data_IF_633862710774
#
_entry.id   IF_633862710774
#
_cell.length_a   1.000
_cell.length_b   1.000
_cell.length_c   1.000
_cell.angle_alpha   90.00
_cell.angle_beta   90.00
_cell.angle_gamma   90.00
#
_symmetry.space_group_name_H-M   'P 1'
#
loop_
_entity.id
_entity.type
_entity.pdbx_description
1 polymer ?
#
# COMPACT_ATOMS: atom_id res chain seq x y z
N UNK A 1 14.89 -0.68 20.77
CA UNK A 1 15.99 -2.15 19.61
C UNK A 1 14.54 -2.87 18.78
N UNK A 2 15.19 -3.46 17.72
CA UNK A 2 14.62 -3.96 17.05
C UNK A 2 13.70 -5.39 17.80
N UNK A 3 12.59 -5.61 16.99
CA UNK A 3 11.51 -7.12 18.00
C UNK A 3 11.21 -7.26 16.70
N UNK A 4 11.06 -8.47 16.69
CA UNK A 4 10.85 -9.68 15.63
C UNK A 4 9.15 -9.43 15.02
N UNK A 5 9.03 -9.30 13.55
CA UNK A 5 7.51 -8.96 13.39
C UNK A 5 7.07 -10.03 13.78
N UNK A 6 5.95 -9.80 14.45
CA UNK A 6 4.62 -11.30 14.78
C UNK A 6 3.54 -10.22 14.06
N UNK A 7 3.16 -11.18 13.14
CA UNK A 7 1.84 -11.04 12.25
C UNK A 7 0.65 -10.99 13.48
N UNK A 8 -0.07 -9.69 12.91
CA UNK A 8 -1.22 -10.30 13.59
C UNK A 8 -2.57 -10.92 12.48
N UNK A 9 -3.66 -11.72 13.23
CA UNK A 9 -4.90 -12.52 12.27
C UNK A 9 -4.97 -11.28 10.77
N UNK A 10 -5.54 -10.05 10.86
CA UNK A 10 -5.88 -9.08 9.51
C UNK A 10 -4.68 -9.08 9.20
N UNK A 11 -3.30 -9.42 9.45
CA UNK A 11 -1.93 -8.99 8.50
C UNK A 11 -1.92 -9.91 7.75
N UNK A 12 -1.86 -11.33 8.33
CA UNK A 12 -1.98 -12.88 7.90
C UNK A 12 -3.05 -12.84 6.40
N UNK A 13 -4.29 -12.41 6.71
CA UNK A 13 -5.53 -12.35 5.88
C UNK A 13 -4.82 -11.62 4.44
N UNK A 14 -4.40 -10.26 4.95
CA UNK A 14 -3.91 -9.45 3.77
C UNK A 14 -2.85 -10.00 3.01
N UNK A 15 -1.79 -10.85 3.82
CA UNK A 15 -0.77 -11.20 2.84
C UNK A 15 -1.46 -12.36 1.94
N UNK A 16 -2.19 -12.87 2.38
CA UNK A 16 -3.04 -14.40 1.97
C UNK A 16 -3.47 -13.29 0.39
N UNK A 17 -4.18 -12.11 0.37
CA UNK A 17 -5.19 -11.80 -0.59
C UNK A 17 -4.18 -11.14 -1.61
N UNK A 18 -2.63 -10.62 -1.21
CA UNK A 18 -1.94 -10.06 -1.73
C UNK A 18 -1.01 -11.85 -2.80
N UNK A 19 -0.78 -12.66 -2.26
CA UNK A 19 -0.43 -13.86 -2.99
C UNK A 19 -1.21 -14.28 -3.75
N UNK A 20 -2.63 -14.31 -3.18
CA UNK A 20 -3.41 -15.50 -4.31
C UNK A 20 -4.09 -14.48 -5.01
N UNK A 21 -4.34 -12.76 -4.56
CA UNK A 21 -5.12 -12.33 -6.11
C UNK A 21 -4.05 -11.21 -6.69
N UNK A 22 -4.28 -11.12 -8.08
CA UNK A 22 -3.52 -10.28 -9.15
C UNK A 22 -3.80 -8.59 -8.56
N UNK A 23 -5.20 -8.48 -8.16
CA UNK A 23 -5.64 -6.77 -8.03
C UNK A 23 -6.14 -6.78 -6.37
N UNK A 24 -5.49 -5.99 -6.06
CA UNK A 24 -6.12 -5.88 -4.50
C UNK A 24 -5.95 -4.08 -4.05
N UNK A 25 -7.24 -3.82 -3.00
CA UNK A 25 -7.08 -2.61 -2.85
C UNK A 25 -7.88 -3.05 -1.22
N UNK A 26 -6.87 -1.94 -0.73
CA UNK A 26 -7.17 -1.68 0.84
C UNK A 26 -7.37 -0.68 1.87
N UNK A 27 -8.20 -0.53 2.06
CA UNK A 27 -8.90 0.13 3.00
C UNK A 27 -8.92 -0.14 4.52
N UNK A 28 -7.56 1.21 5.04
CA UNK A 28 -7.37 0.40 6.10
C UNK A 28 -6.76 2.17 7.30
N UNK A 29 -6.95 1.24 8.66
CA UNK A 29 -6.59 2.93 9.47
C UNK A 29 -5.16 3.10 9.76
N UNK A 30 -4.99 4.16 10.12
CA UNK A 30 -4.08 4.73 10.77
C UNK A 30 -3.22 4.00 11.78
N UNK A 31 -1.78 3.34 11.73
CA UNK A 31 -1.25 2.72 12.21
C UNK A 31 -1.16 1.45 12.44
N UNK A 32 -1.90 1.21 11.80
CA UNK A 32 -2.45 -0.64 12.08
C UNK A 32 -1.19 -1.53 11.17
N UNK A 33 -0.17 -0.90 11.03
CA UNK A 33 1.14 -1.79 10.44
C UNK A 33 1.05 -1.93 9.09
N UNK A 34 0.33 -1.47 8.58
CA UNK A 34 -0.55 -1.79 7.13
C UNK A 34 1.32 -1.75 6.13
N UNK A 35 2.13 -0.56 6.08
CA UNK A 35 3.40 -0.46 5.46
C UNK A 35 4.26 -1.90 6.02
N UNK A 36 4.13 -1.98 6.74
CA UNK A 36 5.13 -3.62 7.71
C UNK A 36 4.47 -4.36 6.82
N UNK A 37 3.24 -4.05 7.02
CA UNK A 37 2.87 -5.90 6.26
C UNK A 37 3.49 -5.78 4.75
N UNK A 38 3.31 -4.61 3.77
CA UNK A 38 3.39 -4.36 2.46
C UNK A 38 4.98 -5.01 2.04
N UNK A 39 5.32 -4.05 3.06
CA UNK A 39 6.79 -4.10 2.56
C UNK A 39 7.17 -5.74 3.28
N UNK A 40 7.00 -6.14 3.81
CA UNK A 40 7.31 -7.71 4.62
C UNK A 40 7.06 -8.58 3.30
N UNK A 41 5.47 -8.51 2.59
CA UNK A 41 5.30 -9.36 1.61
C UNK A 41 6.48 -9.52 0.58
N UNK A 42 6.24 -7.84 -0.20
CA UNK A 42 7.29 -7.58 -0.86
C UNK A 42 8.76 -8.05 -1.09
N UNK A 43 9.40 -8.08 -0.07
CA UNK A 43 10.60 -8.64 0.20
C UNK A 43 10.61 -9.92 0.12
N UNK A 44 10.01 -10.69 0.77
CA UNK A 44 9.51 -12.32 0.54
C UNK A 44 9.03 -12.35 -0.76
N UNK A 45 8.31 -11.68 -1.95
CA UNK A 45 7.71 -11.73 -2.89
C UNK A 45 9.37 -12.13 -4.05
N UNK A 46 10.38 -10.93 -3.27
CA UNK A 46 11.86 -10.87 -4.35
C UNK A 46 13.03 -11.88 -3.86
N UNK A 47 12.64 -12.41 -2.49
CA UNK A 47 13.65 -12.98 -2.31
C UNK A 47 13.49 -14.68 -3.01
N UNK A 48 12.11 -15.01 -3.17
CA UNK A 48 11.86 -16.20 -3.48
C UNK A 48 10.66 -16.22 -4.90
N UNK A 49 11.29 -15.39 -5.65
CA UNK A 49 11.15 -15.43 -6.96
C UNK A 49 12.38 -14.63 -7.84
N UNK A 50 13.01 -15.12 -9.21
CA UNK A 50 13.91 -14.60 -9.38
C UNK A 50 13.33 -13.67 -11.06
N UNK A 51 14.07 -12.92 -11.16
CA UNK A 51 13.89 -11.32 -12.07
C UNK A 51 12.73 -10.39 -11.81
N UNK A 52 11.96 -10.91 -10.54
CA UNK A 52 11.29 -9.82 -10.66
C UNK A 52 11.57 -7.89 -10.73
N UNK A 53 10.69 -7.66 -10.90
CA UNK A 53 10.54 -6.18 -10.91
C UNK A 53 9.38 -5.55 -10.09
N UNK A 54 9.72 -5.14 -9.09
CA UNK A 54 8.85 -4.38 -8.48
C UNK A 54 8.87 -2.85 -7.83
N UNK A 55 7.71 -2.20 -8.09
CA UNK A 55 7.62 -0.62 -8.04
C UNK A 55 6.92 -0.46 -6.73
N UNK A 56 7.86 0.73 -5.47
CA UNK A 56 7.05 1.44 -4.28
C UNK A 56 6.65 2.29 -5.20
N UNK A 57 5.22 3.04 -5.03
CA UNK A 57 4.85 4.28 -5.32
C UNK A 57 4.48 4.96 -4.05
N UNK A 58 4.25 6.38 -3.66
CA UNK A 58 3.93 6.98 -2.73
C UNK A 58 3.39 8.52 -3.43
N UNK A 59 2.45 9.29 -2.55
CA UNK A 59 2.26 10.42 -3.02
C UNK A 59 3.41 11.40 -2.87
N UNK A 60 4.46 11.01 -2.42
CA UNK A 60 5.64 11.88 -2.21
C UNK A 60 7.02 10.67 -2.44
N UNK A 61 8.06 11.30 -3.31
CA UNK A 61 9.62 10.22 -3.16
C UNK A 61 10.08 10.14 -1.99
N UNK A 62 10.03 11.18 -0.86
CA UNK A 62 10.68 10.70 0.27
C UNK A 62 10.14 9.36 1.19
N UNK A 63 8.72 9.91 0.89
CA UNK A 63 7.53 8.37 1.71
C UNK A 63 7.39 6.94 1.07
N UNK A 64 8.24 7.03 -0.50
CA UNK A 64 8.78 5.97 -1.05
C UNK A 64 10.03 5.33 -0.91
N UNK A 65 10.45 6.24 -0.82
CA UNK A 65 12.36 6.02 -0.12
C UNK A 65 12.16 5.11 1.30
N UNK A 66 11.63 5.78 2.03
CA UNK A 66 11.19 5.65 3.65
C UNK A 66 10.94 4.13 3.73
N UNK A 67 9.92 3.63 2.57
CA UNK A 67 8.92 2.19 2.31
C UNK A 67 10.14 1.48 2.86
N UNK A 68 11.05 1.99 1.39
CA UNK A 68 12.28 1.16 0.66
C UNK A 68 13.49 0.81 1.41
N UNK A 69 13.34 1.86 2.68
CA UNK A 69 14.59 1.69 3.87
C UNK A 69 13.74 0.71 4.54
N UNK A 70 13.12 1.03 5.03
CA UNK A 70 12.04 -0.23 5.97
C UNK A 70 12.23 -1.61 5.39
N UNK A 71 12.27 -1.76 4.02
CA UNK A 71 12.42 -3.30 3.50
C UNK A 71 14.00 -3.27 3.54
N UNK A 72 14.84 -2.92 3.45
CA UNK A 72 16.40 -2.60 3.33
C UNK A 72 16.70 -2.96 4.84
N UNK A 73 15.94 -2.08 5.46
CA UNK A 73 16.16 -2.69 7.13
C UNK A 73 16.00 -4.22 7.62
N UNK A 74 14.73 -4.82 7.11
CA UNK A 74 14.18 -5.62 6.82
C UNK A 74 15.31 -6.93 6.45
N UNK A 75 15.63 -7.14 5.39
CA UNK A 75 16.80 -7.55 4.66
C UNK A 75 18.32 -7.94 5.71
N UNK A 76 18.51 -6.79 5.54
CA UNK A 76 19.71 -6.98 6.52
C UNK A 76 19.09 -7.31 8.37
N UNK A 77 18.20 -7.89 9.04
CA UNK A 77 18.00 -8.93 9.74
C UNK A 77 17.10 -10.14 9.68
N UNK A 78 17.48 -10.27 7.79
CA UNK A 78 17.26 -12.43 7.56
C UNK A 78 17.93 -12.67 8.21
N UNK A 79 17.83 -14.00 8.50
CA UNK A 79 18.78 -15.40 8.65
C UNK A 79 19.64 -14.99 7.32
N UNK A 80 21.29 -15.45 7.51
CA UNK A 80 22.32 -15.51 6.84
C UNK A 80 21.93 -16.50 5.48
N UNK A 81 21.24 -17.25 5.66
CA UNK A 81 20.93 -18.21 4.49
C UNK A 81 19.89 -17.78 3.43
N UNK A 82 19.12 -16.58 4.09
CA UNK A 82 18.08 -16.30 3.43
C UNK A 82 18.73 -15.13 2.29
N UNK A 83 19.76 -14.34 2.96
CA UNK A 83 19.96 -13.39 2.36
C UNK A 83 20.60 -13.82 1.17
N UNK A 84 20.67 -12.99 -0.18
CA UNK A 84 21.64 -12.91 -1.22
C UNK A 84 22.74 -12.16 -1.48
N UNK A 85 23.32 -12.07 -2.11
CA UNK A 85 24.37 -11.05 -2.97
C UNK A 85 23.43 -9.68 -3.24
N UNK A 86 24.03 -8.50 -2.90
CA UNK A 86 23.43 -7.36 -3.41
C UNK A 86 24.19 -6.99 -4.61
N UNK A 87 23.31 -6.35 -5.60
CA UNK A 87 24.02 -6.13 -6.85
C UNK A 87 23.68 -4.55 -6.69
N UNK A 88 22.93 -3.87 -6.57
CA UNK A 88 22.64 -2.32 -6.17
C UNK A 88 21.69 -1.98 -4.79
N UNK A 89 22.65 -0.85 -4.45
CA UNK A 89 21.90 -1.09 -2.59
C UNK A 89 21.98 0.63 -2.45
N UNK A 90 21.24 1.62 -2.72
CA UNK A 90 20.58 2.92 -2.69
C UNK A 90 19.53 3.28 -2.27
N UNK A 91 18.92 4.54 -1.88
CA UNK A 91 17.66 5.29 -1.28
C UNK A 91 17.08 5.09 -2.62
N UNK A 92 17.17 5.15 -3.26
CA UNK A 92 15.87 4.78 -4.53
C UNK A 92 15.88 3.16 -5.41
N UNK A 93 16.54 2.53 -4.90
CA UNK A 93 16.60 0.91 -5.29
C UNK A 93 17.47 0.25 -4.77
N UNK A 94 16.78 -0.91 -4.56
CA UNK A 94 17.38 -2.40 -4.27
C UNK A 94 17.49 -3.55 -5.24
N UNK A 95 18.78 -3.77 -5.40
CA UNK A 95 18.82 -5.15 -6.77
C UNK A 95 19.74 -6.29 -5.99
N UNK A 96 18.78 -7.39 -5.78
CA UNK A 96 19.55 -8.60 -5.22
C UNK A 96 20.22 -9.62 -6.41
N UNK A 97 21.08 -10.71 -6.15
CA UNK A 97 21.37 -11.64 -7.29
C UNK A 97 20.46 -12.34 -8.19
N UNK A 98 19.46 -12.54 -7.62
CA UNK A 98 18.46 -13.20 -8.22
C UNK A 98 17.76 -13.06 -9.64
N UNK A 99 18.72 -11.06 -9.56
CA UNK A 99 18.07 -10.36 -10.75
C UNK A 99 16.74 -9.28 -10.39
N UNK A 100 16.47 -9.89 -9.24
CA UNK A 100 14.98 -8.79 -8.71
C UNK A 100 15.95 -7.62 -8.04
N UNK A 101 14.54 -6.98 -8.67
CA UNK A 101 14.44 -5.24 -8.31
C UNK A 101 13.34 -4.64 -7.62
N UNK A 102 13.27 -3.56 -6.53
CA UNK A 102 13.00 -2.60 -6.09
C UNK A 102 13.25 -1.64 -6.08
N UNK A 103 12.37 -1.16 -7.09
CA UNK A 103 12.25 0.73 -7.43
C UNK A 103 11.23 1.75 -5.77
N UNK A 104 11.47 2.64 -5.04
CA UNK A 104 11.04 3.60 -4.76
C UNK A 104 10.81 5.08 -5.45
N UNK A 105 9.67 5.68 -5.97
CA UNK A 105 9.14 6.65 -6.60
C UNK A 105 7.57 7.48 -6.25
N UNK A 106 7.84 8.57 -6.56
CA UNK A 106 6.80 9.08 -6.50
C UNK A 106 5.02 8.67 -7.33
N UNK A 107 3.80 8.72 -6.80
CA UNK A 107 3.39 8.39 -8.35
C UNK A 107 3.15 9.36 -8.91
N UNK A 108 3.58 9.11 -10.14
CA UNK A 108 3.32 10.23 -11.86
C UNK A 108 3.22 9.20 -12.75
N UNK A 109 2.90 9.73 -13.92
CA UNK A 109 2.33 8.87 -14.92
C UNK A 109 3.92 8.64 -16.23
N UNK A 110 4.64 8.98 -15.21
CA UNK A 110 6.30 8.60 -15.78
C UNK A 110 6.50 6.98 -14.79
N UNK A 111 5.66 7.49 -13.93
CA UNK A 111 6.60 6.74 -12.52
C UNK A 111 7.25 4.92 -13.01
N UNK A 112 6.37 4.13 -13.90
CA UNK A 112 6.55 2.84 -14.40
C UNK A 112 5.98 2.63 -15.76
N UNK A 113 6.46 4.30 -16.63
CA UNK A 113 6.38 4.04 -18.08
C UNK A 113 7.58 3.41 -18.75
N UNK A 114 7.39 2.48 -19.57
CA UNK A 114 8.26 1.79 -20.15
C UNK A 114 8.93 0.43 -19.72
N UNK A 115 8.42 0.16 -18.29
CA UNK A 115 9.04 -1.16 -17.75
C UNK A 115 8.06 -1.88 -17.15
N UNK A 116 8.52 -3.27 -16.93
CA UNK A 116 7.95 -4.34 -16.87
C UNK A 116 7.90 -4.55 -15.22
N UNK A 117 6.59 -5.21 -14.67
CA UNK A 117 7.08 -4.58 -13.46
C UNK A 117 5.91 -6.06 -13.03
N UNK A 118 6.39 -6.85 -12.42
CA UNK A 118 5.56 -8.10 -11.67
C UNK A 118 5.11 -7.93 -10.35
N UNK A 119 5.40 -6.41 -9.53
CA UNK A 119 4.52 -5.79 -8.66
C UNK A 119 4.58 -4.26 -8.62
N UNK A 120 3.22 -3.78 -8.23
CA UNK A 120 2.93 -2.18 -8.30
C UNK A 120 2.50 -1.76 -6.76
N UNK A 121 3.09 -1.24 -6.36
CA UNK A 121 2.43 -0.96 -4.66
C UNK A 121 2.09 0.53 -4.55
N UNK A 122 1.08 0.66 -4.44
CA UNK A 122 0.84 2.14 -4.35
C UNK A 122 0.21 2.72 -3.06
N UNK A 123 1.30 3.31 -2.29
CA UNK A 123 0.95 3.52 -0.65
C UNK A 123 0.17 4.81 -0.58
N UNK A 124 -1.03 4.86 0.32
CA UNK A 124 -1.64 6.37 0.45
C UNK A 124 -2.25 6.79 -0.15
N UNK A 125 -2.90 5.60 -1.21
CA UNK A 125 -3.09 6.18 -2.34
C UNK A 125 -4.07 7.54 -2.54
N UNK A 126 -5.01 7.25 -1.99
CA UNK A 126 -6.78 8.41 -1.01
C UNK A 126 -5.56 10.15 -1.20
N UNK A 127 -4.36 9.80 -0.99
CA UNK A 127 -3.94 11.41 -1.15
C UNK A 127 -3.26 11.70 -1.83
N UNK A 128 -3.66 10.97 -3.25
CA UNK A 128 -2.68 11.30 -4.56
C UNK A 128 -3.84 12.61 -4.81
N UNK A 129 -3.59 13.93 -5.64
CA UNK A 129 -4.39 14.07 -6.19
C UNK A 129 -5.04 14.02 -7.59
N UNK A 130 -6.99 13.59 -7.70
CA UNK A 130 -7.09 13.34 -8.76
C UNK A 130 -6.63 12.94 -10.24
N UNK A 131 -6.35 14.44 -10.87
CA UNK A 131 -6.01 14.31 -11.92
C UNK A 131 -4.13 13.86 -12.43
N UNK A 132 -3.79 13.48 -10.95
CA UNK A 132 -2.15 12.57 -11.40
C UNK A 132 -3.04 11.20 -11.14
N UNK A 133 -3.73 11.06 -10.40
CA UNK A 133 -4.36 9.18 -10.38
C UNK A 133 -4.68 8.79 -11.60
N UNK A 134 -5.94 9.74 -12.11
CA UNK A 134 -5.85 9.43 -13.63
C UNK A 134 -5.03 9.32 -14.44
N UNK A 135 -4.13 10.26 -14.24
CA UNK A 135 -3.15 10.29 -15.79
C UNK A 135 -2.03 9.11 -15.33
N UNK A 136 -1.95 8.60 -14.32
CA UNK A 136 -1.16 7.88 -13.74
C UNK A 136 -2.14 5.94 -14.15
N UNK A 137 -2.67 6.04 -14.22
CA UNK A 137 -3.47 4.52 -14.50
C UNK A 137 -3.71 5.25 -16.07
N UNK A 138 -4.44 5.86 -16.67
CA UNK A 138 -4.07 5.82 -18.28
C UNK A 138 -3.11 5.67 -18.55
N UNK A 139 -1.72 6.10 -18.00
CA UNK A 139 -0.41 5.13 -18.56
C UNK A 139 -0.07 4.35 -17.87
N UNK A 140 -0.77 3.32 -17.41
CA UNK A 140 0.48 2.42 -16.43
C UNK A 140 -0.85 1.01 -16.91
N UNK A 141 -2.20 1.78 -17.26
CA UNK A 141 -3.19 0.29 -17.63
C UNK A 141 -2.85 -0.25 -18.84
N UNK A 142 -2.02 -0.12 -19.80
CA UNK A 142 -1.32 -0.31 -21.27
C UNK A 142 -0.40 -1.71 -20.65
N UNK A 143 0.33 -1.36 -19.34
CA UNK A 143 1.75 -2.10 -19.12
C UNK A 143 0.96 -3.19 -18.19
N UNK A 144 -0.30 -3.22 -17.25
CA UNK A 144 -0.97 -3.52 -16.42
C UNK A 144 -1.44 -4.34 -17.19
N UNK A 145 -2.42 -4.48 -18.11
CA UNK A 145 -3.31 -5.25 -18.95
C UNK A 145 -2.75 -6.27 -19.93
N UNK A 146 -1.01 -5.94 -20.87
CA UNK A 146 -0.49 -6.60 -21.06
C UNK A 146 0.34 -7.58 -20.43
N UNK A 147 0.96 -7.01 -19.68
CA UNK A 147 1.33 -7.87 -18.39
C UNK A 147 0.57 -9.18 -17.72
N UNK A 148 0.35 -9.84 -18.03
CA UNK A 148 -1.41 -11.16 -17.57
C UNK A 148 -0.66 -12.01 -16.05
N UNK A 149 0.26 -11.23 -15.72
CA UNK A 149 0.96 -11.67 -14.05
C UNK A 149 1.25 -10.58 -13.10
N UNK A 150 1.06 -9.29 -14.04
CA UNK A 150 1.36 -8.25 -12.79
C UNK A 150 0.42 -7.86 -11.79
N UNK A 151 0.97 -7.66 -10.62
CA UNK A 151 0.17 -7.49 -9.49
C UNK A 151 -0.15 -5.86 -9.21
N UNK A 152 -1.06 -5.86 -8.71
CA UNK A 152 -1.69 -4.35 -8.11
C UNK A 152 -1.81 -4.23 -6.45
N UNK A 153 -0.85 -3.72 -5.90
CA UNK A 153 -1.46 -3.41 -4.26
C UNK A 153 -1.83 -1.99 -4.14
N UNK A 154 -3.11 -1.72 -3.76
CA UNK A 154 -3.31 -0.06 -3.20
C UNK A 154 -3.81 -0.42 -2.02
N UNK A 155 -3.07 0.82 -1.08
CA UNK A 155 -3.41 1.14 -0.02
C UNK A 155 -3.44 2.29 0.58
N UNK A 156 -4.46 2.53 1.24
CA UNK A 156 -5.01 3.58 1.99
C UNK A 156 -5.74 3.90 3.18
N UNK A 157 -5.62 4.67 3.81
CA UNK A 157 -6.60 5.65 4.63
C UNK A 157 -7.75 6.20 3.90
N UNK A 158 -8.38 6.45 3.62
CA UNK A 158 -9.71 7.17 3.42
C UNK A 158 -9.66 8.86 3.00
N UNK A 159 -9.38 9.06 2.25
CA UNK A 159 -9.68 10.90 2.30
C UNK A 159 -10.47 11.23 0.98
N UNK A 160 -11.87 11.91 1.52
CA UNK A 160 -12.89 12.34 1.11
C UNK A 160 -13.37 11.13 -0.15
N UNK A 161 -14.33 12.26 -1.26
CA UNK A 161 -14.82 11.09 -2.48
C UNK A 161 -13.68 10.95 -4.31
N UNK A 162 -12.83 10.72 -3.77
CA UNK A 162 -11.82 11.22 -4.96
C UNK A 162 -11.54 9.67 -5.72
N UNK A 163 -10.43 9.65 -6.32
CA UNK A 163 -10.20 8.35 -7.32
C UNK A 163 -10.56 6.89 -6.47
N UNK A 164 -9.49 7.07 -5.31
CA UNK A 164 -9.49 5.83 -4.40
C UNK A 164 -11.36 5.16 -4.02
N UNK A 165 -11.79 6.21 -3.50
CA UNK A 165 -13.39 6.03 -3.26
C UNK A 165 -13.72 5.58 -4.65
N UNK A 166 -14.22 6.07 -5.67
CA UNK A 166 -14.43 5.63 -6.99
C UNK A 166 -14.01 3.90 -7.16
N UNK A 167 -12.49 3.84 -7.26
CA UNK A 167 -12.42 1.98 -6.91
C UNK A 167 -12.51 1.50 -6.50
N UNK A 168 -12.65 1.88 -5.05
CA UNK A 168 -12.98 1.25 -3.63
C UNK A 168 -14.53 0.73 -3.97
N UNK A 169 -15.50 1.52 -3.50
CA UNK A 169 -16.88 1.00 -4.39
C UNK A 169 -17.17 0.35 -5.33
N UNK A 170 -16.25 0.88 -6.65
CA UNK A 170 -16.23 -0.40 -7.92
C UNK A 170 -16.14 -1.45 -7.40
N UNK A 171 -15.30 -1.65 -6.75
CA UNK A 171 -14.57 -3.13 -6.41
C UNK A 171 -15.78 -3.74 -5.10
N UNK A 172 -16.24 -3.17 -4.17
CA UNK A 172 -17.26 -3.37 -3.39
C UNK A 172 -18.75 -4.17 -4.33
N UNK A 173 -18.78 -3.91 -5.17
CA UNK A 173 -19.80 -3.76 -6.63
C UNK A 173 -19.37 -4.77 -7.70
N UNK A 174 -18.30 -5.74 -7.18
CA UNK A 174 -17.56 -6.21 -8.34
C UNK A 174 -17.71 -5.46 -9.57
N UNK A 175 -17.68 -3.92 -9.88
CA UNK A 175 -17.56 -3.74 -11.21
C UNK A 175 -16.33 -3.57 -11.63
N UNK A 176 -14.87 -4.10 -10.79
CA UNK A 176 -13.55 -4.17 -11.66
C UNK A 176 -12.86 -5.24 -11.11
N UNK A 177 -11.93 -5.77 -11.02
CA UNK A 177 -11.12 -6.99 -10.59
C UNK A 177 -10.43 -6.66 -9.20
N UNK A 178 -10.98 -5.29 -8.43
CA UNK A 178 -10.02 -5.52 -7.13
C UNK A 178 -10.62 -6.39 -6.37
N UNK A 179 -9.87 -6.87 -5.50
CA UNK A 179 -10.27 -7.11 -4.15
C UNK A 179 -10.48 -6.55 -3.27
N UNK A 180 -11.73 -5.77 -2.79
CA UNK A 180 -11.97 -4.83 -1.63
C UNK A 180 -11.13 -5.90 -0.26
N UNK A 181 -10.34 -5.11 0.77
CA UNK A 181 -10.11 -5.36 1.57
C UNK A 181 -10.37 -4.26 3.00
N UNK A 182 -10.73 -4.83 4.09
CA UNK A 182 -11.14 -3.67 5.07
C UNK A 182 -10.75 -4.34 6.29
N UNK A 183 -10.00 -3.39 6.93
CA UNK A 183 -9.22 -3.70 8.13
C UNK A 183 -9.81 -2.83 9.40
N UNK A 184 -10.97 -3.20 10.06
CA UNK A 184 -11.48 -2.12 11.50
C UNK A 184 -10.50 -1.69 12.28
N UNK A 185 -10.52 -0.76 13.19
CA UNK A 185 -9.84 -0.11 14.11
C UNK A 185 -9.54 -1.54 15.55
N UNK A 186 -10.77 -1.84 15.67
CA UNK A 186 -10.70 -2.74 17.05
C UNK A 186 -10.00 -4.30 16.25
N UNK A 187 -9.35 -4.65 15.53
CA UNK A 187 -8.57 -5.98 14.67
C UNK A 187 -7.13 -5.25 15.44
N UNK A 188 -6.59 -4.19 15.54
CA UNK A 188 -5.67 -3.91 16.05
C UNK A 188 -5.27 -4.23 17.74
N UNK A 189 -4.63 -5.00 18.04
CA UNK A 189 -4.55 -5.28 19.95
C UNK A 189 -4.01 -3.88 20.42
N UNK A 190 -5.04 -4.06 21.52
CA UNK A 190 -4.68 -3.12 22.31
C UNK A 190 -5.62 -1.48 21.90
N UNK A 191 -6.31 -1.65 20.88
CA UNK A 191 -7.57 -0.85 20.58
C UNK A 191 -8.77 -1.36 20.93
N UNK A 192 -9.28 -0.62 22.19
CA UNK A 192 -10.34 -1.28 22.53
C UNK A 192 -11.67 0.02 22.94
N UNK A 193 -12.95 0.20 23.27
CA UNK A 193 -13.72 1.52 23.34
C UNK A 193 -12.98 2.46 24.28
N UNK A 194 -12.16 2.39 25.44
CA UNK A 194 -11.57 3.42 26.20
C UNK A 194 -10.69 4.06 25.30
N UNK A 195 -10.12 3.13 24.48
CA UNK A 195 -9.24 4.10 23.53
C UNK A 195 -9.37 4.85 22.47
N UNK A 196 -10.95 4.26 21.94
CA UNK A 196 -11.41 4.65 21.47
C UNK A 196 -12.07 6.20 21.25
N UNK A 197 -12.80 6.09 22.76
CA UNK A 197 -13.13 7.31 23.66
C UNK A 197 -11.93 8.21 24.14
N UNK A 198 -10.92 7.66 24.30
CA UNK A 198 -9.50 8.63 24.74
C UNK A 198 -9.12 9.34 22.82
N UNK A 199 -8.94 8.73 22.26
CA UNK A 199 -8.83 9.14 20.78
C UNK A 199 -9.77 10.20 20.44
N UNK A 200 -10.95 9.63 20.61
CA UNK A 200 -12.14 10.70 20.00
C UNK A 200 -11.76 12.34 20.88
N UNK A 201 -11.40 12.31 22.52
CA UNK A 201 -11.33 13.27 23.01
C UNK A 201 -10.50 14.42 22.97
N UNK A 202 -9.19 13.56 22.34
CA UNK A 202 -7.93 14.34 21.91
C UNK A 202 -7.72 14.48 20.40
N UNK A 203 -8.81 14.37 19.54
CA UNK A 203 -8.81 14.58 18.28
C UNK A 203 -10.47 15.22 18.13
N UNK A 204 -10.82 14.86 17.78
CA UNK A 204 -12.27 14.93 17.52
C UNK A 204 -13.30 13.45 16.99
N UNK A 205 -14.27 13.46 17.03
CA UNK A 205 -15.01 12.06 16.22
C UNK A 205 -15.24 12.24 15.07
N UNK A 206 -15.37 13.61 14.35
CA UNK A 206 -14.99 13.58 12.83
C UNK A 206 -13.71 13.17 12.03
N UNK A 207 -12.53 12.94 12.90
CA UNK A 207 -11.25 12.91 12.71
C UNK A 207 -11.46 11.25 12.45
N UNK A 208 -12.07 10.84 14.21
CA UNK A 208 -11.87 9.26 14.08
C UNK A 208 -12.68 8.56 12.71
N UNK A 209 -13.95 8.89 12.82
CA UNK A 209 -14.41 8.49 11.30
C UNK A 209 -13.53 8.53 10.49
N UNK A 210 -13.24 9.09 9.75
CA UNK A 210 -11.98 9.51 8.76
C UNK A 210 -10.69 8.37 8.67
N UNK A 211 -9.78 8.43 9.96
CA UNK A 211 -9.03 8.02 10.38
C UNK A 211 -8.62 6.39 10.75
N UNK A 212 -9.84 6.12 11.67
CA UNK A 212 -9.98 5.02 12.27
C UNK A 212 -11.21 4.24 11.49
N UNK A 213 -12.36 4.65 11.86
CA UNK A 213 -13.46 3.88 11.35
C UNK A 213 -13.02 3.59 9.72
N UNK A 214 -12.42 4.75 8.91
CA UNK A 214 -12.53 4.72 7.52
C UNK A 214 -13.52 5.14 7.02
N UNK A 215 -14.32 6.09 7.08
CA UNK A 215 -15.46 6.58 6.48
C UNK A 215 -15.08 7.67 5.76
N UNK A 216 -15.60 7.70 4.20
CA UNK A 216 -15.21 8.50 3.05
C UNK A 216 -16.16 9.11 3.22
N UNK A 217 -15.85 10.42 4.29
CA UNK A 217 -16.72 12.04 4.07
C UNK A 217 -16.70 12.93 3.29
N UNK A 218 -17.88 12.87 2.60
CA UNK A 218 -18.04 14.22 1.79
C UNK A 218 -16.89 15.39 2.38
N UNK A 219 -16.56 16.43 1.36
CA UNK A 219 -15.84 17.71 1.71
C UNK A 219 -17.19 17.88 2.39
N UNK A 220 -17.06 18.97 3.88
CA UNK A 220 -18.10 19.48 4.40
C UNK A 220 -18.32 20.99 3.66
N UNK A 221 -17.29 21.31 2.91
CA UNK A 221 -17.42 22.71 2.50
C UNK A 221 -18.34 22.40 0.82
N UNK A 222 -19.52 22.23 0.62
CA UNK A 222 -20.34 22.17 -0.30
C UNK A 222 -21.19 23.28 0.37
N UNK A 223 -21.05 24.73 0.03
CA UNK A 223 -21.90 25.55 0.24
C UNK A 223 -23.32 25.42 -1.22
N UNK A 224 -23.79 24.53 -0.69
CA UNK A 224 -25.40 24.44 -0.81
C UNK A 224 -26.33 23.86 -0.12
N UNK A 225 -26.80 24.44 1.21
CA UNK A 225 -27.57 24.73 2.34
C UNK A 225 -28.99 24.41 1.16
N UNK A 226 -29.89 23.11 1.19
CA UNK A 226 -30.88 22.87 0.76
C UNK A 226 -31.91 24.35 1.27
#
# INVERSE_FOLDING_TARGET
GLVPFKQYPFQKKLIKNFHENRFNICKMPRQTGKSTTVVSYLLHYAIFNDNVNIAILANKASTARDLLGRLQLAYENLPRWMQQGIISWNKGSLEIENGSKISANSTSSSAVRGGSYNVIFLDEFAFIPNHIADDFFASVYPTISSGQKTKVIIVSTPRGMNHFYRMWHDAERNKNEYVPTEVHWSEVPGRDEAWKEQTIANTSEQQFKVEFECEFLGSVNTLINP
#
